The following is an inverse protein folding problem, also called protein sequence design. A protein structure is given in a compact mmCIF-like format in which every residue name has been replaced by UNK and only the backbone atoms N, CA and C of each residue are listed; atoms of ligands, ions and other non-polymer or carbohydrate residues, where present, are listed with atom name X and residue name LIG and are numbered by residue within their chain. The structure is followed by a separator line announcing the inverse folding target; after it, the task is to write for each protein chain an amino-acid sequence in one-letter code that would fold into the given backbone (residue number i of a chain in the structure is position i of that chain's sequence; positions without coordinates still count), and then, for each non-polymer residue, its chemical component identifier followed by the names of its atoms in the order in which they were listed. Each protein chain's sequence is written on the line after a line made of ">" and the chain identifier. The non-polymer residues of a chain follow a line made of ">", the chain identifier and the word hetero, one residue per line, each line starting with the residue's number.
data_IF_130056368206
#
_entry.id   IF_130056368206
#
_cell.length_a   1.000
_cell.length_b   1.000
_cell.length_c   1.000
_cell.angle_alpha   90.00
_cell.angle_beta   90.00
_cell.angle_gamma   90.00
#
_symmetry.space_group_name_H-M   'P 1'
#
loop_
_entity.id
_entity.type
_entity.pdbx_description
1 polymer ?
#
# COMPACT_ATOMS: atom_id res chain seq x y z
N UNK A 1 -12.73 -6.18 9.82
CA UNK A 1 -12.41 -6.83 8.89
C UNK A 1 -13.13 -7.18 7.95
N UNK A 2 -14.33 -7.31 8.06
CA UNK A 2 -15.23 -7.52 6.97
C UNK A 2 -15.71 -6.33 6.75
N UNK A 3 -16.43 -5.24 7.68
CA UNK A 3 -16.56 -3.75 6.99
C UNK A 3 -15.73 -3.35 6.49
N UNK A 4 -14.47 -2.98 6.76
CA UNK A 4 -13.57 -2.32 5.86
C UNK A 4 -13.32 -2.95 4.49
N UNK A 5 -13.49 -4.54 4.22
CA UNK A 5 -13.86 -4.59 2.84
C UNK A 5 -14.51 -4.83 2.02
N UNK A 6 -15.98 -4.43 3.08
CA UNK A 6 -16.83 -4.40 1.84
C UNK A 6 -16.65 -2.82 1.65
N UNK A 7 -16.27 -1.80 2.73
CA UNK A 7 -16.52 -0.09 2.34
C UNK A 7 -15.33 -0.23 1.33
N UNK A 8 -13.92 -1.05 0.82
CA UNK A 8 -12.84 -0.67 0.00
C UNK A 8 -13.61 -1.36 -1.20
N UNK A 9 -14.12 -2.42 -1.39
CA UNK A 9 -15.08 -2.74 -2.62
C UNK A 9 -15.96 -1.66 -3.47
N UNK A 10 -16.66 -0.95 -2.64
CA UNK A 10 -17.44 0.06 -2.70
C UNK A 10 -16.94 1.42 -3.48
N UNK A 11 -15.93 1.46 -2.30
CA UNK A 11 -14.87 2.60 -3.02
C UNK A 11 -14.16 2.68 -4.65
N UNK A 12 -13.89 1.10 -4.46
CA UNK A 12 -13.12 0.79 -5.99
C UNK A 12 -14.36 0.85 -7.11
N UNK A 13 -15.05 -0.09 -6.28
CA UNK A 13 -16.44 -0.12 -7.96
C UNK A 13 -17.29 1.69 -8.30
N UNK A 14 -17.19 2.54 -7.04
CA UNK A 14 -17.44 4.00 -7.12
C UNK A 14 -16.31 4.46 -8.33
N UNK A 15 -15.36 4.43 -8.30
CA UNK A 15 -13.98 4.44 -9.30
C UNK A 15 -14.14 4.10 -10.57
N UNK A 16 -15.48 3.04 -10.94
CA UNK A 16 -15.11 2.52 -12.05
C UNK A 16 -14.41 0.95 -11.91
N UNK A 17 -13.74 0.36 -11.41
CA UNK A 17 -12.94 -0.69 -11.35
C UNK A 17 -13.84 -1.56 -10.88
N UNK A 18 -14.04 -2.73 -11.60
CA UNK A 18 -14.97 -4.19 -12.04
C UNK A 18 -14.17 -4.73 -11.13
N UNK A 19 -14.65 -5.21 -9.89
CA UNK A 19 -14.13 -6.59 -9.04
C UNK A 19 -15.02 -7.41 -9.12
N UNK A 20 -14.60 -9.09 -9.21
CA UNK A 20 -15.00 -10.32 -9.09
C UNK A 20 -15.57 -10.38 -7.98
N UNK A 21 -16.69 -11.40 -7.73
CA UNK A 21 -16.93 -11.72 -5.83
C UNK A 21 -15.44 -12.24 -5.12
N UNK A 22 -14.74 -13.14 -6.00
CA UNK A 22 -13.27 -13.56 -5.47
C UNK A 22 -12.45 -12.86 -4.80
N UNK A 23 -12.29 -11.79 -5.69
CA UNK A 23 -11.63 -10.25 -5.69
C UNK A 23 -12.12 -9.69 -4.26
N UNK A 24 -13.54 -9.24 -4.12
CA UNK A 24 -13.72 -8.70 -3.12
C UNK A 24 -13.78 -9.03 -1.85
N UNK A 25 -13.64 -10.83 -1.91
CA UNK A 25 -13.91 -11.92 -0.43
C UNK A 25 -12.12 -11.89 0.15
N UNK A 26 -11.25 -11.86 -1.06
CA UNK A 26 -10.05 -11.26 -0.97
C UNK A 26 -9.12 -10.10 -0.72
N UNK A 27 -10.09 -9.41 -0.24
CA UNK A 27 -9.12 -7.82 -0.23
C UNK A 27 -8.59 -8.56 1.23
N UNK A 28 -6.94 -8.24 1.39
CA UNK A 28 -6.69 -8.27 2.30
C UNK A 28 -6.89 -6.51 2.82
N UNK A 29 -6.79 -6.73 4.57
CA UNK A 29 -7.13 -5.88 5.49
C UNK A 29 -6.16 -5.94 6.28
N UNK A 30 -4.77 -4.57 6.14
CA UNK A 30 -3.72 -4.56 7.03
C UNK A 30 -3.90 -3.47 7.78
N UNK A 31 -3.76 -3.80 9.46
CA UNK A 31 -4.11 -2.65 10.28
C UNK A 31 -2.30 -2.83 10.88
N UNK A 32 -1.33 -3.84 10.31
CA UNK A 32 -0.14 -3.90 10.71
C UNK A 32 0.16 -4.43 12.18
N UNK A 33 -1.07 -5.09 12.73
CA UNK A 33 -1.25 -5.38 14.56
C UNK A 33 -1.10 -4.06 15.17
N UNK A 34 -1.81 -2.94 15.04
CA UNK A 34 -1.88 -1.93 15.42
C UNK A 34 -3.16 -1.75 16.43
N UNK A 35 -3.93 -2.05 15.83
CA UNK A 35 -5.32 -2.16 15.78
C UNK A 35 -6.27 -0.50 15.59
N UNK A 36 -5.34 0.34 15.35
CA UNK A 36 -5.89 1.67 14.99
C UNK A 36 -5.79 1.71 13.31
N UNK A 37 -6.43 0.88 13.03
CA UNK A 37 -7.03 0.62 11.08
C UNK A 37 -7.17 1.80 10.36
N UNK A 38 -8.37 2.94 11.48
CA UNK A 38 -8.54 3.40 10.37
C UNK A 38 -7.53 4.84 10.57
N UNK A 39 -6.48 4.98 11.03
CA UNK A 39 -5.07 5.82 10.96
C UNK A 39 -4.21 5.45 10.33
N UNK A 40 -3.73 4.11 10.53
CA UNK A 40 -2.63 3.58 9.83
C UNK A 40 -3.47 1.75 9.57
N UNK A 41 -2.98 1.68 8.32
CA UNK A 41 -3.41 0.74 7.58
C UNK A 41 -3.68 0.60 5.75
N UNK A 42 -3.78 -0.07 5.55
CA UNK A 42 -4.26 -0.32 3.50
C UNK A 42 -5.27 -1.99 3.37
N UNK A 43 -5.77 -1.11 2.72
CA UNK A 43 -6.97 -2.73 1.77
C UNK A 43 -6.24 -2.55 0.64
N UNK A 44 -6.04 -4.12 0.40
CA UNK A 44 -5.26 -4.34 -0.75
C UNK A 44 -6.40 -5.35 -2.07
N UNK A 45 -6.34 -5.12 -2.94
CA UNK A 45 -6.66 -6.07 -4.14
C UNK A 45 -5.40 -6.49 -4.71
N UNK A 46 -4.73 -8.12 -4.71
CA UNK A 46 -3.87 -8.15 -5.52
C UNK A 46 -4.34 -9.12 -6.79
N UNK A 47 -3.88 -8.41 -7.93
CA UNK A 47 -4.72 -9.41 -9.10
C UNK A 47 -3.58 -10.08 -9.53
N UNK A 48 -1.99 -10.44 -9.18
CA UNK A 48 -0.93 -11.07 -9.43
C UNK A 48 0.17 -10.69 -8.48
N UNK A 49 0.59 -11.69 -8.25
CA UNK A 49 1.98 -11.70 -7.98
C UNK A 49 2.59 -13.21 -8.16
N UNK A 50 3.74 -12.46 -9.25
CA UNK A 50 4.31 -14.17 -9.71
C UNK A 50 5.87 -13.63 -9.83
N UNK A 51 6.83 -14.54 -9.66
CA UNK A 51 8.22 -14.47 -9.59
C UNK A 51 9.07 -13.42 -10.46
N UNK A 52 7.85 -12.63 -11.71
CA UNK A 52 8.43 -11.64 -11.87
C UNK A 52 8.14 -10.24 -11.77
N UNK A 53 6.33 -10.06 -11.38
CA UNK A 53 5.23 -9.01 -11.52
C UNK A 53 4.58 -9.00 -10.60
N UNK A 54 4.00 -8.09 -9.99
CA UNK A 54 3.10 -7.46 -9.10
C UNK A 54 2.60 -6.74 -9.51
N UNK A 55 1.00 -7.07 -8.99
CA UNK A 55 0.07 -5.96 -9.88
C UNK A 55 -0.90 -5.84 -8.29
N UNK A 56 -1.31 -4.77 -7.63
CA UNK A 56 -2.21 -4.22 -6.48
C UNK A 56 -3.18 -3.37 -6.91
N UNK A 57 -4.53 -3.10 -6.15
CA UNK A 57 -4.86 -1.84 -5.66
C UNK A 57 -5.29 -1.90 -4.68
N UNK A 58 -4.63 -0.49 -3.50
CA UNK A 58 -4.91 -0.36 -2.47
C UNK A 58 -5.14 0.75 -2.41
N UNK A 59 -6.33 0.71 -1.35
CA UNK A 59 -7.60 1.71 -0.70
C UNK A 59 -6.91 2.10 0.07
N UNK A 60 -6.62 3.00 0.41
CA UNK A 60 -6.71 4.47 1.80
C UNK A 60 -8.12 4.97 1.62
N UNK A 61 -8.00 4.52 3.32
CA UNK A 61 -9.24 5.37 3.84
C UNK A 61 -9.13 7.12 4.03
N UNK A 62 -10.16 7.95 4.38
CA UNK A 62 -10.08 9.46 4.41
C UNK A 62 -8.35 9.36 5.42
N UNK A 63 -7.23 9.89 5.26
CA UNK A 63 -5.96 10.48 5.89
C UNK A 63 -5.36 8.82 6.32
N UNK A 64 -5.81 7.89 6.56
CA UNK A 64 -5.50 6.94 6.56
C UNK A 64 -3.65 6.93 6.02
N UNK A 65 -2.67 6.26 6.63
CA UNK A 65 -1.32 6.29 6.47
C UNK A 65 -0.82 5.29 6.25
N UNK A 66 -0.15 4.53 5.39
CA UNK A 66 0.11 3.20 5.14
C UNK A 66 2.11 3.31 5.90
N UNK A 67 2.19 2.67 6.68
CA UNK A 67 3.07 2.54 7.52
C UNK A 67 4.94 3.06 6.87
N UNK A 68 5.67 3.43 7.50
CA UNK A 68 6.96 3.70 6.96
C UNK A 68 7.69 1.91 6.73
N UNK A 69 8.23 1.79 5.87
CA UNK A 69 9.01 0.01 5.28
C UNK A 69 9.82 0.68 3.85
N UNK A 70 10.60 -0.74 4.27
CA UNK A 70 11.30 -1.01 3.07
C UNK A 70 11.09 -2.31 2.55
N UNK A 71 11.38 -2.84 1.19
CA UNK A 71 11.51 -4.09 0.88
C UNK A 71 12.66 -4.16 0.66
N UNK A 72 13.66 -4.87 1.46
CA UNK A 72 15.17 -5.15 1.08
C UNK A 72 15.41 -6.44 0.12
N UNK A 73 16.41 -6.24 -0.22
CA UNK A 73 17.11 -7.32 -1.00
C UNK A 73 16.76 -8.55 -0.33
N UNK A 74 16.62 -9.81 -1.48
CA UNK A 74 16.16 -10.93 -1.08
C UNK A 74 16.89 -11.79 -2.22
N UNK A 75 16.92 -13.13 -1.80
CA UNK A 75 17.41 -14.42 -2.70
C UNK A 75 17.99 -13.70 -3.80
N UNK A 76 19.06 -12.58 -3.64
CA UNK A 76 19.64 -12.85 -5.17
C UNK A 76 19.40 -11.08 -5.71
N UNK A 77 17.85 -10.78 -5.55
CA UNK A 77 17.45 -9.29 -5.64
C UNK A 77 17.55 -8.40 -4.86
N UNK A 78 17.60 -7.06 -5.24
CA UNK A 78 17.94 -5.81 -5.08
C UNK A 78 16.96 -5.84 -4.13
N UNK A 79 15.99 -6.17 -3.82
CA UNK A 79 14.24 -5.40 -3.48
C UNK A 79 13.24 -5.14 -4.08
N UNK A 80 12.31 -5.01 -3.84
CA UNK A 80 11.07 -5.05 -4.68
C UNK A 80 11.31 -3.00 -5.07
N UNK A 81 11.44 -3.05 -6.66
CA UNK A 81 10.86 -1.81 -6.66
C UNK A 81 9.43 -1.73 -7.19
N UNK A 82 8.74 -0.89 -7.43
CA UNK A 82 7.01 -0.05 -7.11
C UNK A 82 7.31 0.87 -7.68
N UNK A 83 5.82 0.99 -8.97
CA UNK A 83 5.12 2.45 -8.62
C UNK A 83 4.26 2.65 -8.62
N UNK A 84 3.85 3.28 -8.03
CA UNK A 84 2.37 4.19 -7.37
C UNK A 84 1.79 4.64 -8.69
N UNK A 85 0.50 4.15 -8.69
CA UNK A 85 -0.19 5.09 -9.72
C UNK A 85 -1.50 5.74 -9.21
N UNK A 86 -1.57 6.79 -8.92
CA UNK A 86 -2.88 7.25 -7.77
C UNK A 86 -4.02 7.04 -9.33
N UNK A 87 -5.26 6.83 -8.75
CA UNK A 87 -6.39 6.33 -9.36
C UNK A 87 -7.63 7.75 -9.08
N UNK A 88 -7.53 7.56 -7.61
CA UNK A 88 -8.88 8.71 -7.10
C UNK A 88 -8.00 9.26 -5.85
N UNK A 89 -8.26 10.25 -5.37
CA UNK A 89 -8.28 10.85 -4.50
C UNK A 89 -6.79 11.48 -4.40
N UNK A 90 -5.89 11.59 -3.90
CA UNK A 90 -4.00 12.31 -3.42
C UNK A 90 -3.70 11.84 -2.37
N UNK A 91 -2.56 11.46 -2.64
CA UNK A 91 -1.40 10.97 -2.05
C UNK A 91 -0.37 11.29 -1.52
N UNK A 92 0.08 11.58 -0.41
CA UNK A 92 1.13 12.24 0.22
C UNK A 92 2.31 10.92 0.13
N UNK A 93 3.38 10.79 -0.45
CA UNK A 93 3.89 9.24 -0.60
C UNK A 93 5.27 10.59 -0.15
N UNK A 94 6.26 9.85 0.59
CA UNK A 94 7.46 10.31 1.28
C UNK A 94 8.49 9.24 1.32
N UNK A 95 9.39 9.46 0.67
CA UNK A 95 10.77 8.83 0.44
C UNK A 95 11.87 9.30 1.06
N UNK A 96 13.18 8.61 1.11
CA UNK A 96 14.87 9.32 1.61
C UNK A 96 14.61 10.86 0.95
N UNK A 97 15.41 11.40 1.38
CA UNK A 97 15.96 12.53 0.67
C UNK A 97 15.67 13.70 1.36
N UNK A 98 15.74 14.66 1.09
CA UNK A 98 16.00 15.87 1.73
C UNK A 98 14.71 16.90 2.30
N UNK A 99 14.55 16.94 3.50
CA UNK A 99 12.54 17.09 3.94
C UNK A 99 12.14 18.34 3.68
N UNK A 100 10.91 17.78 2.72
CA UNK A 100 10.22 18.92 2.42
C UNK A 100 9.74 19.93 3.10
N UNK A 101 9.88 21.57 3.17
CA UNK A 101 9.50 22.10 3.75
C UNK A 101 8.17 22.49 3.74
N UNK A 102 7.19 22.10 5.23
CA UNK A 102 5.70 22.20 5.15
C UNK A 102 5.06 21.16 4.64
N UNK A 103 5.74 19.87 4.63
CA UNK A 103 4.84 18.69 3.87
C UNK A 103 3.17 18.88 4.27
N UNK A 104 2.42 17.98 3.90
CA UNK A 104 0.83 17.91 3.66
C UNK A 104 0.62 16.89 4.41
N UNK A 105 1.04 15.91 4.27
CA UNK A 105 0.92 14.57 5.21
C UNK A 105 0.94 15.25 6.83
N UNK A 106 0.02 14.04 7.52
CA UNK A 106 -0.15 14.60 9.08
C UNK A 106 -0.58 13.12 9.58
N UNK A 107 0.62 12.26 9.62
CA UNK A 107 0.23 10.94 9.86
C UNK A 107 -0.13 10.61 11.33
N UNK A 108 -0.92 9.86 11.54
CA UNK A 108 -0.92 9.28 13.16
C UNK A 108 0.31 8.69 13.95
N UNK A 109 1.01 8.93 14.78
CA UNK A 109 2.10 8.30 15.71
C UNK A 109 3.42 8.95 14.32
N UNK A 110 3.09 10.51 14.64
CA UNK A 110 4.49 11.09 13.99
C UNK A 110 5.12 11.44 15.14
N UNK A 111 4.62 12.09 16.39
CA UNK A 111 5.32 12.09 17.76
C UNK A 111 6.12 10.65 17.34
N UNK A 112 6.06 9.77 17.81
CA UNK A 112 6.74 8.33 18.06
C UNK A 112 8.13 8.51 17.22
N UNK A 113 8.11 9.33 16.23
CA UNK A 113 9.23 9.12 15.41
C UNK A 113 9.52 8.33 14.55
N UNK A 114 8.57 7.61 14.15
CA UNK A 114 8.83 6.36 13.25
C UNK A 114 8.05 6.66 11.52
N UNK A 115 8.38 7.76 11.47
CA UNK A 115 8.56 8.56 9.65
C UNK A 115 9.59 9.16 9.51
N UNK A 116 10.47 8.48 9.04
CA UNK A 116 11.82 9.10 9.18
C UNK A 116 12.09 9.77 7.54
N UNK A 117 11.47 8.89 6.40
CA UNK A 117 11.70 9.40 5.22
C UNK A 117 10.61 10.72 4.77
N UNK A 118 11.68 11.91 4.74
CA UNK A 118 10.91 13.18 4.84
C UNK A 118 10.83 13.76 3.97
N UNK A 119 11.68 13.39 2.70
CA UNK A 119 11.36 13.98 1.19
C UNK A 119 9.58 14.01 0.70
N UNK A 120 8.58 14.56 1.28
CA UNK A 120 7.29 14.40 0.06
C UNK A 120 6.98 14.68 -0.85
N UNK A 121 6.45 13.48 -2.19
CA UNK A 121 5.67 14.07 -2.91
C UNK A 121 4.57 13.63 -3.17
N UNK A 122 3.48 14.76 -3.77
CA UNK A 122 2.49 14.59 -3.68
C UNK A 122 1.95 14.18 -5.06
N UNK A 123 0.80 13.16 -5.12
CA UNK A 123 0.46 12.78 -6.30
C UNK A 123 -1.29 12.51 -6.47
N UNK A 124 -1.25 13.14 -7.57
CA UNK A 124 -2.92 13.56 -8.10
C UNK A 124 -3.09 12.34 -9.11
N UNK A 125 -4.76 12.40 -9.43
CA UNK A 125 -5.24 11.17 -9.60
C UNK A 125 -4.28 11.67 -11.66
N UNK A 126 -3.90 10.25 -12.25
CA UNK A 126 -3.12 10.15 -13.15
C UNK A 126 -1.51 10.30 -13.13
N UNK A 127 -1.34 10.73 -11.77
CA UNK A 127 0.56 10.62 -11.73
C UNK A 127 0.40 10.12 -10.86
N UNK A 128 2.22 9.22 -11.54
CA UNK A 128 2.88 7.97 -10.67
C UNK A 128 4.23 8.63 -9.71
N UNK A 129 4.70 7.85 -9.07
CA UNK A 129 6.32 7.99 -8.54
C UNK A 129 6.62 6.86 -8.49
N UNK A 130 7.79 5.79 -9.19
CA UNK A 130 8.38 4.91 -9.12
C UNK A 130 9.58 4.88 -8.17
N UNK A 131 9.29 4.23 -6.74
CA UNK A 131 10.11 3.54 -5.84
C UNK A 131 11.11 2.93 -5.90
N UNK A 132 12.36 3.03 -5.74
CA UNK A 132 13.49 2.28 -6.41
C UNK A 132 13.68 1.47 -4.88
N UNK A 133 14.32 0.08 -5.49
CA UNK A 133 14.74 -1.19 -4.36
C UNK A 133 15.53 -0.50 -3.27
N UNK A 134 14.87 -1.62 -2.40
CA UNK A 134 15.55 -0.87 -0.65
C UNK A 134 15.45 0.50 -0.25
N UNK A 135 14.21 1.35 -0.58
CA UNK A 135 13.99 2.74 -0.32
C UNK A 135 12.96 3.01 0.53
N UNK A 136 13.30 3.43 1.75
CA UNK A 136 12.76 3.79 2.78
C UNK A 136 11.50 4.83 2.03
N UNK A 137 10.55 4.01 2.67
CA UNK A 137 9.21 4.82 2.20
C UNK A 137 7.58 4.77 2.75
N UNK A 138 6.67 5.67 2.88
CA UNK A 138 5.73 5.68 3.49
C UNK A 138 4.31 6.25 2.11
N UNK A 139 3.06 5.97 2.62
CA UNK A 139 2.10 7.12 2.37
C UNK A 139 0.69 7.47 2.86
N UNK A 140 0.81 8.72 2.71
CA UNK A 140 -0.48 8.87 3.08
C UNK A 140 -2.23 9.41 2.40
N UNK A 141 -2.97 9.28 2.58
CA UNK A 141 -4.15 9.80 1.73
C UNK A 141 -4.68 10.86 2.26
N UNK A 142 -5.03 11.65 1.34
CA UNK A 142 -5.94 13.56 1.36
C UNK A 142 -6.96 12.84 2.36
N UNK A 143 -8.10 13.93 2.85
CA UNK A 143 -8.88 13.88 3.43
C UNK A 143 -10.10 13.11 2.90
N UNK A 144 -10.20 12.88 1.62
CA UNK A 144 -11.24 11.78 0.71
C UNK A 144 -10.54 10.83 0.48
N UNK A 145 -9.91 10.30 1.10
CA UNK A 145 -9.42 8.72 1.21
C UNK A 145 -8.85 8.73 -0.51
N UNK A 146 -7.65 7.54 -1.13
CA UNK A 146 -7.18 7.57 -2.07
C UNK A 146 -7.19 5.87 -2.71
N UNK A 147 -6.86 5.91 -3.82
CA UNK A 147 -6.99 4.81 -4.92
C UNK A 147 -5.55 4.66 -5.49
N UNK A 148 -5.12 3.37 -5.18
CA UNK A 148 -3.26 3.75 -5.72
C UNK A 148 -3.25 2.54 -6.41
N UNK A 149 -3.04 2.02 -7.56
CA UNK A 149 -2.32 1.40 -8.42
C UNK A 149 -1.07 0.69 -8.18
N UNK A 150 -0.64 -0.32 -7.75
CA UNK A 150 1.06 -0.59 -7.74
C UNK A 150 0.90 -1.79 -8.43
N UNK A 151 2.05 -1.13 -9.19
CA UNK A 151 3.20 -1.97 -10.11
C UNK A 151 4.62 -2.27 -9.68
N UNK A 152 4.68 -3.74 -9.86
CA UNK A 152 5.97 -3.61 -8.66
C UNK A 152 6.50 -5.38 -9.32
N UNK A 153 7.60 -5.45 -9.27
CA UNK A 153 8.35 -6.47 -9.32
C UNK A 153 7.83 -7.21 -8.51
N UNK A 154 8.63 -8.92 -7.76
CA UNK A 154 7.49 -9.75 -7.25
C UNK A 154 7.62 -8.84 -5.97
N UNK A 155 6.54 -9.18 -4.62
CA UNK A 155 6.36 -8.88 -3.81
C UNK A 155 6.69 -9.99 -2.83
N UNK A 156 7.07 -9.37 -1.47
CA UNK A 156 7.72 -10.35 -0.25
C UNK A 156 7.42 -9.50 0.62
N UNK A 157 6.01 -9.45 0.93
CA UNK A 157 5.45 -8.01 1.39
C UNK A 157 6.23 -8.56 3.40
N UNK A 158 6.17 -10.41 3.47
CA UNK A 158 6.42 -10.74 4.65
C UNK A 158 7.94 -10.54 5.35
N UNK A 159 8.74 -9.88 4.06
CA UNK A 159 10.41 -9.64 4.07
C UNK A 159 10.30 -8.35 4.34
N UNK A 160 9.09 -7.23 4.48
CA UNK A 160 9.37 -5.73 5.04
C UNK A 160 9.70 -5.60 5.90
N UNK A 161 10.69 -4.46 6.28
CA UNK A 161 11.44 -4.09 7.23
C UNK A 161 10.58 -2.44 7.65
N UNK A 162 9.79 -2.31 9.07
CA UNK A 162 9.16 -1.95 9.51
C UNK A 162 9.63 -0.47 10.21
N UNK A 163 9.75 0.47 10.04
CA UNK A 163 11.08 1.38 11.48
C UNK A 163 10.07 1.53 12.40
N UNK A 164 8.79 1.14 12.64
CA UNK A 164 8.16 1.23 14.00
C UNK A 164 8.20 -0.26 14.44
N UNK A 165 8.55 -0.65 15.47
CA UNK A 165 9.15 -1.57 16.64
C UNK A 165 8.18 -2.08 16.37
N UNK A 166 6.59 -1.67 16.65
CA UNK A 166 5.03 -2.05 17.36
C UNK A 166 4.62 -2.95 16.41
N UNK A 167 4.87 -2.46 14.75
CA UNK A 167 4.14 -3.33 13.71
C UNK A 167 4.98 -4.74 13.80
N UNK A 168 3.69 -5.69 13.76
CA UNK A 168 3.62 -6.92 13.44
C UNK A 168 2.62 -7.60 12.02
N UNK A 169 3.12 -7.69 11.26
CA UNK A 169 2.52 -7.84 10.03
C UNK A 169 2.15 -9.44 9.77
N UNK A 170 0.94 -9.29 10.96
CA UNK A 170 0.30 -10.62 11.16
C UNK A 170 -0.49 -10.63 9.61
N UNK A 171 0.11 -10.64 8.43
CA UNK A 171 -1.07 -11.20 7.61
C UNK A 171 -2.39 -11.82 7.84
N UNK A 172 -3.74 -11.19 7.77
CA UNK A 172 -5.10 -12.52 7.61
C UNK A 172 -4.79 -12.85 6.67
N UNK A 173 -4.16 -14.28 6.27
CA UNK A 173 -4.06 -14.72 4.97
C UNK A 173 -5.12 -15.17 4.60
N UNK A 174 -5.51 -13.81 3.24
CA UNK A 174 -6.39 -14.65 2.22
C UNK A 174 -6.38 -15.84 1.38
N UNK A 175 -7.49 -16.24 1.28
CA UNK A 175 -6.68 -18.28 0.53
C UNK A 175 -6.36 -17.28 -0.64
N UNK A 176 -5.46 -18.01 -1.41
CA UNK A 176 -4.25 -17.77 -2.47
C UNK A 176 -5.90 -17.55 -3.68
N UNK A 177 -5.56 -16.79 -4.53
CA UNK A 177 -6.02 -16.72 -5.95
C UNK A 177 -6.06 -18.18 -6.18
N UNK A 178 -7.18 -18.20 -7.04
CA UNK A 178 -7.60 -19.47 -7.75
C UNK A 178 -6.18 -19.28 -9.11
N UNK A 179 -5.43 -20.14 -9.37
CA UNK A 179 -4.58 -20.39 -10.31
C UNK A 179 -5.63 -20.17 -11.94
N UNK A 180 -4.72 -19.17 -12.72
CA UNK A 180 -4.99 -19.08 -14.12
C UNK A 180 -5.28 -20.36 -14.70
N UNK A 181 -6.70 -20.96 -14.55
CA UNK A 181 -7.03 -22.28 -15.91
C UNK A 181 -6.15 -22.68 -16.86
N UNK A 182 -5.05 -22.67 -17.06
CA UNK A 182 -4.21 -23.03 -18.65
C UNK A 182 -5.59 -23.08 -19.36
N UNK A 183 -6.13 -21.95 -20.93
CA UNK A 183 -6.95 -22.50 -21.71
C UNK A 183 -6.65 -24.09 -22.15
N UNK A 184 -7.22 -24.82 -22.57
CA UNK A 184 -6.92 -25.90 -23.59
C UNK A 184 -6.27 -25.76 -25.18
#
# INVERSE_FOLDING_TARGET
>A
VQEARERAAATLEAAGLTLTSGEKEGIEVVDFGLNVLEEVGAQIVVYVNTERVCAKDIVLFPNQTCAEHRHPPFDGTPGKEETFRVRAGVVYLHVEGDPTPNPQARPARADRGVYTAAREIVLSPAEQFTVPPDTLHWFQAGPDGAIVSEFSTRSRDDLDVFTDPEISRATVVAPEPPQPTSAP
#
